data_IF_423624797908
#
_entry.id   IF_423624797908
#
_cell.length_a   1.000
_cell.length_b   1.000
_cell.length_c   1.000
_cell.angle_alpha   90.00
_cell.angle_beta   90.00
_cell.angle_gamma   90.00
#
_symmetry.space_group_name_H-M   'P 1'
#
loop_
_entity.id
_entity.type
_entity.pdbx_description
1 polymer ?
#
# COMPACT_ATOMS: atom_id res chain seq x y z
N UNK A 1 -26.62 -0.04 -18.54
CA UNK A 1 -24.80 -0.42 -18.32
C UNK A 1 -24.83 -0.39 -17.01
N UNK A 2 -24.69 -1.73 -16.34
CA UNK A 2 -23.86 -1.56 -14.59
C UNK A 2 -23.07 -0.96 -14.64
N UNK A 3 -22.90 0.32 -14.05
CA UNK A 3 -21.34 0.45 -13.45
C UNK A 3 -21.15 0.02 -12.12
N UNK A 4 -20.44 -1.68 -11.96
CA UNK A 4 -19.86 -1.96 -10.90
C UNK A 4 -18.39 -0.94 -10.96
N UNK A 5 -18.55 0.58 -10.81
CA UNK A 5 -17.52 1.12 -9.76
C UNK A 5 -17.67 -0.05 -7.99
N UNK A 6 -17.19 -0.82 -7.98
CA UNK A 6 -17.08 -1.31 -6.60
C UNK A 6 -16.16 -0.33 -5.69
N UNK A 7 -16.76 0.20 -4.64
CA UNK A 7 -15.79 1.09 -4.22
C UNK A 7 -14.46 0.55 -3.66
N UNK A 8 -13.24 0.59 -3.30
CA UNK A 8 -12.05 -0.28 -3.49
C UNK A 8 -11.67 0.48 -2.69
N UNK A 9 -11.83 -0.13 -1.30
CA UNK A 9 -11.45 0.60 0.15
C UNK A 9 -9.94 -0.03 -0.08
N UNK A 10 -9.30 1.06 0.47
CA UNK A 10 -7.24 0.31 1.01
C UNK A 10 -6.87 0.99 0.42
N UNK A 11 -5.43 1.03 0.56
CA UNK A 11 -4.04 2.02 0.51
C UNK A 11 -3.61 2.09 -1.09
N UNK A 12 -3.74 3.47 -1.46
CA UNK A 12 -3.13 3.68 -2.77
C UNK A 12 -1.68 4.25 -3.10
N UNK A 13 -1.44 4.43 -4.23
CA UNK A 13 -0.03 4.72 -4.11
C UNK A 13 0.12 5.68 -5.60
N UNK A 14 0.04 6.75 -5.39
CA UNK A 14 -0.24 7.81 -6.70
C UNK A 14 1.49 8.53 -7.35
N UNK A 15 2.00 8.31 -8.01
CA UNK A 15 3.11 9.29 -8.81
C UNK A 15 2.00 10.00 -8.99
N UNK A 16 2.41 11.30 -8.76
CA UNK A 16 2.11 13.06 -8.87
C UNK A 16 3.05 13.39 -9.32
N UNK A 17 4.52 13.12 -9.60
CA UNK A 17 5.26 13.44 -10.27
C UNK A 17 5.58 13.63 -11.54
N UNK A 18 6.44 14.53 -12.39
CA UNK A 18 6.45 14.92 -13.60
C UNK A 18 6.78 13.73 -14.48
N UNK A 19 7.63 13.12 -13.66
CA UNK A 19 8.10 11.40 -14.84
C UNK A 19 7.85 10.62 -13.72
N UNK A 20 8.47 9.34 -14.28
CA UNK A 20 8.24 7.85 -13.68
C UNK A 20 9.06 7.98 -12.46
N UNK A 21 8.74 7.03 -11.58
CA UNK A 21 9.34 7.12 -10.61
C UNK A 21 9.47 5.45 -10.03
N UNK A 22 11.06 5.44 -10.40
CA UNK A 22 11.68 3.80 -10.46
C UNK A 22 11.47 3.32 -8.86
N UNK A 23 10.97 2.77 -8.66
CA UNK A 23 10.66 2.01 -6.94
C UNK A 23 12.48 1.42 -6.70
N UNK A 24 13.29 2.31 -5.30
CA UNK A 24 15.06 0.90 -5.13
C UNK A 24 14.27 0.48 -3.86
N UNK A 25 13.27 0.94 -3.01
CA UNK A 25 13.32 0.13 -1.73
C UNK A 25 11.90 0.16 -1.47
N UNK A 26 11.19 -1.00 -0.77
CA UNK A 26 10.31 -0.30 0.00
C UNK A 26 10.41 -1.50 1.57
N UNK A 27 9.48 -0.92 2.57
CA UNK A 27 9.99 -1.22 3.75
C UNK A 27 8.86 -0.92 4.61
N UNK A 28 7.84 -2.07 4.94
CA UNK A 28 6.86 -2.73 5.47
C UNK A 28 6.64 -3.11 6.82
N UNK A 29 6.40 -2.19 7.48
CA UNK A 29 6.37 -2.45 9.53
C UNK A 29 4.61 -2.43 9.82
N UNK A 30 4.21 -3.39 10.59
CA UNK A 30 3.25 -3.73 11.32
C UNK A 30 4.03 -3.20 12.85
N UNK A 31 2.86 -2.45 13.51
CA UNK A 31 2.77 -2.39 14.72
C UNK A 31 4.12 -1.59 14.85
N UNK A 32 4.64 -0.88 13.98
CA UNK A 32 6.48 -0.65 14.33
C UNK A 32 7.72 -1.70 14.14
N UNK A 33 7.01 -2.89 13.97
CA UNK A 33 8.05 -4.12 13.34
C UNK A 33 8.19 -3.63 12.08
N UNK A 34 9.54 -4.36 11.45
CA UNK A 34 9.50 -4.38 10.14
C UNK A 34 9.86 -6.05 9.75
N UNK A 35 8.59 -6.32 8.89
CA UNK A 35 8.23 -7.32 8.29
C UNK A 35 8.54 -8.16 7.09
N UNK A 36 9.38 -6.96 6.48
CA UNK A 36 9.97 -7.35 5.14
C UNK A 36 9.40 -5.75 4.20
N UNK A 37 9.96 -6.16 2.67
CA UNK A 37 9.94 -5.43 1.58
C UNK A 37 8.15 -5.61 1.24
N UNK A 38 7.68 -4.62 0.29
CA UNK A 38 5.95 -4.82 -0.30
C UNK A 38 6.40 -5.98 -1.40
N UNK A 39 6.79 -6.94 -0.85
CA UNK A 39 6.26 -8.32 -1.97
C UNK A 39 5.45 -9.40 -2.04
N UNK A 40 5.26 -10.14 -2.54
CA UNK A 40 4.14 -11.38 -2.33
C UNK A 40 4.67 -12.11 -1.48
N UNK A 41 5.44 -12.27 -0.50
CA UNK A 41 6.30 -13.14 0.61
C UNK A 41 6.11 -12.27 2.17
N UNK A 42 6.12 -10.94 2.27
CA UNK A 42 5.58 -9.87 3.05
C UNK A 42 3.95 -9.96 3.11
N UNK A 43 3.40 -9.95 2.08
CA UNK A 43 1.86 -10.53 1.83
C UNK A 43 1.16 -11.45 2.43
N UNK A 44 1.68 -12.68 1.95
CA UNK A 44 0.97 -13.85 2.46
C UNK A 44 1.41 -14.03 4.49
N UNK A 45 2.91 -13.26 4.49
CA UNK A 45 2.35 -13.21 6.44
C UNK A 45 1.88 -12.42 7.00
N UNK A 46 1.29 -11.41 6.29
CA UNK A 46 0.37 -9.96 7.00
C UNK A 46 -0.68 -10.22 6.68
N UNK A 47 -1.11 -11.11 5.63
CA UNK A 47 -2.86 -11.82 5.67
C UNK A 47 -2.59 -13.36 5.85
N UNK A 48 -1.90 -13.64 6.88
CA UNK A 48 -2.05 -15.65 7.69
C UNK A 48 -3.45 -15.37 8.74
N UNK A 49 -4.18 -15.53 8.33
CA UNK A 49 -5.42 -15.76 9.77
C UNK A 49 -6.72 -14.85 9.22
N UNK A 50 -7.00 -13.36 8.45
CA UNK A 50 -7.91 -12.78 7.84
C UNK A 50 -8.86 -13.97 7.27
N UNK A 51 -10.31 -13.63 7.45
CA UNK A 51 -11.66 -14.57 7.10
C UNK A 51 -11.45 -14.61 5.10
N UNK A 52 -10.84 -13.17 5.07
CA UNK A 52 -11.04 -13.23 3.26
C UNK A 52 -9.50 -11.94 3.21
N UNK A 53 -9.23 -12.74 1.96
CA UNK A 53 -7.69 -12.18 1.52
C UNK A 53 -7.68 -11.18 0.44
N UNK A 54 -7.54 -10.08 1.13
CA UNK A 54 -7.33 -8.49 0.17
C UNK A 54 -6.54 -8.69 -1.11
N UNK A 55 -7.25 -7.91 -2.44
CA UNK A 55 -6.49 -7.82 -2.96
C UNK A 55 -4.80 -7.25 -3.32
N UNK A 56 -3.69 -7.64 -4.12
CA UNK A 56 -2.59 -6.94 -3.47
C UNK A 56 -1.98 -6.48 -5.64
N UNK A 57 -0.78 -5.08 -5.06
CA UNK A 57 0.13 -5.20 -6.05
C UNK A 57 0.86 -4.90 -5.21
N UNK A 58 1.81 -5.72 -5.90
CA UNK A 58 3.85 -5.80 -5.28
C UNK A 58 3.83 -4.46 -5.83
N UNK A 59 5.03 -4.09 -4.92
CA UNK A 59 6.33 -2.92 -5.50
C UNK A 59 7.71 -3.21 -5.14
N UNK A 60 8.21 -3.57 -5.41
CA UNK A 60 9.70 -4.16 -5.32
C UNK A 60 10.52 -3.22 -6.55
N UNK A 61 11.73 -3.34 -6.32
CA UNK A 61 12.59 -2.74 -6.65
C UNK A 61 12.91 -2.88 -7.68
N UNK A 62 13.00 -1.74 -8.96
CA UNK A 62 12.44 -1.71 -10.34
C UNK A 62 11.78 -1.97 -11.10
N UNK A 63 10.14 -1.43 -10.36
CA UNK A 63 9.33 -1.24 -10.54
C UNK A 63 9.02 0.20 -10.53
N UNK A 64 8.76 0.70 -12.49
CA UNK A 64 8.35 1.96 -12.68
C UNK A 64 6.50 2.18 -12.21
N UNK A 65 6.60 3.48 -11.33
CA UNK A 65 5.43 3.90 -11.38
C UNK A 65 4.94 4.83 -12.33
N UNK A 66 4.25 5.02 -13.34
CA UNK A 66 4.19 6.00 -14.39
C UNK A 66 3.53 7.15 -13.48
N UNK A 67 3.76 8.50 -14.22
CA UNK A 67 2.74 9.56 -14.30
C UNK A 67 1.61 9.44 -13.87
N UNK A 68 1.17 9.97 -13.15
CA UNK A 68 -0.43 9.95 -12.55
C UNK A 68 -1.31 8.37 -12.96
N UNK A 69 -0.15 7.66 -12.37
CA UNK A 69 -0.76 6.13 -12.20
C UNK A 69 -1.12 6.24 -10.78
N UNK A 70 -2.51 5.61 -10.55
CA UNK A 70 -2.60 4.91 -9.44
C UNK A 70 -2.87 3.62 -9.44
N UNK A 71 -1.87 3.36 -8.33
CA UNK A 71 -1.66 1.52 -7.68
C UNK A 71 -2.49 1.47 -6.55
N UNK A 72 -3.03 0.07 -6.37
CA UNK A 72 -3.70 -0.16 -5.19
C UNK A 72 -3.18 -1.06 -4.38
N UNK A 73 -2.41 -0.50 -3.90
CA UNK A 73 -1.03 -1.85 -2.92
C UNK A 73 -1.71 -2.93 -2.06
N UNK A 74 -3.12 -2.61 -1.46
CA UNK A 74 -3.63 -3.60 -1.08
C UNK A 74 -5.24 -2.92 -0.71
N UNK A 75 -6.03 -3.53 -0.77
CA UNK A 75 -7.65 -3.51 -1.24
C UNK A 75 -8.43 -4.18 -1.27
N UNK A 76 -10.04 -3.98 -0.89
CA UNK A 76 -10.94 -5.10 -0.63
C UNK A 76 -11.89 -4.49 -1.35
N UNK A 77 -12.35 -5.25 -2.42
CA UNK A 77 -13.58 -4.72 -3.42
C UNK A 77 -15.04 -4.77 -2.30
N UNK A 78 -16.17 -4.37 -2.77
CA UNK A 78 -17.24 -4.50 -1.70
C UNK A 78 -17.38 -4.19 -0.24
N UNK A 79 -16.43 -3.49 0.25
CA UNK A 79 -16.19 -3.04 1.70
C UNK A 79 -17.21 -2.87 2.30
N UNK A 80 -17.26 -3.73 3.17
CA UNK A 80 -18.49 -3.98 4.27
C UNK A 80 -17.68 -3.19 5.58
N UNK A 81 -18.41 -2.17 6.47
CA UNK A 81 -17.62 -1.57 7.78
C UNK A 81 -17.96 -2.79 9.09
N UNK A 82 -18.84 -3.40 9.14
CA UNK A 82 -19.21 -4.24 10.21
C UNK A 82 -18.00 -5.64 9.88
N UNK A 83 -18.27 -6.30 8.53
CA UNK A 83 -17.52 -7.13 8.42
C UNK A 83 -16.00 -6.87 8.06
N UNK A 84 -15.37 -5.90 7.77
CA UNK A 84 -14.26 -5.44 7.16
C UNK A 84 -13.55 -4.67 8.19
N UNK A 85 -14.19 -4.51 9.52
CA UNK A 85 -13.43 -3.74 10.66
C UNK A 85 -11.80 -3.96 10.74
N UNK A 86 -11.42 -5.09 10.38
CA UNK A 86 -10.23 -5.73 10.79
C UNK A 86 -9.26 -5.39 10.01
N UNK A 87 -9.73 -5.31 8.76
CA UNK A 87 -8.92 -4.85 7.33
C UNK A 87 -9.15 -2.92 7.63
N UNK A 88 -10.16 -2.52 7.65
CA UNK A 88 -9.44 -1.10 8.55
C UNK A 88 -8.36 -0.24 9.39
N UNK A 89 -8.60 -1.17 10.67
CA UNK A 89 -7.54 -0.94 11.36
C UNK A 89 -6.22 -1.40 10.81
N UNK A 90 -5.75 -2.63 9.85
CA UNK A 90 -4.54 -3.22 9.65
C UNK A 90 -4.13 -1.81 8.48
N UNK A 91 -4.94 -1.12 7.81
CA UNK A 91 -4.70 -0.44 6.84
C UNK A 91 -4.31 1.15 7.16
N UNK A 92 -5.12 1.32 8.39
CA UNK A 92 -5.12 2.68 8.47
C UNK A 92 -4.73 3.05 10.33
N UNK A 93 -4.01 1.98 11.01
CA UNK A 93 -3.62 2.12 12.61
C UNK A 93 -2.68 1.09 12.74
N UNK A 94 -2.19 0.42 12.01
CA UNK A 94 -0.90 -0.80 12.23
C UNK A 94 -0.15 -0.91 11.02
N UNK A 95 -0.45 -0.64 9.73
CA UNK A 95 0.15 -0.74 8.45
C UNK A 95 1.65 0.35 8.44
N UNK A 96 2.64 0.33 8.59
CA UNK A 96 3.47 1.52 7.69
C UNK A 96 4.35 1.24 6.71
N UNK A 97 4.56 1.61 5.52
CA UNK A 97 4.81 1.34 4.08
C UNK A 97 5.81 2.84 3.82
N UNK A 98 6.96 2.35 3.83
CA UNK A 98 8.07 3.39 3.16
C UNK A 98 8.28 2.82 1.66
N UNK A 99 8.26 3.73 0.93
CA UNK A 99 8.76 3.32 -0.45
C UNK A 99 10.06 4.64 -0.97
N UNK A 100 11.06 4.32 -1.08
CA UNK A 100 11.83 4.92 -1.80
C UNK A 100 11.73 4.46 -3.20
N UNK A 101 11.97 5.81 -3.94
CA UNK A 101 12.24 5.91 -5.37
C UNK A 101 13.20 6.65 -6.24
N UNK A 102 13.32 6.82 -7.41
CA UNK A 102 14.41 7.78 -7.80
C UNK A 102 13.34 8.37 -9.15
N UNK A 103 13.98 9.29 -9.91
CA UNK A 103 13.40 9.46 -11.24
C UNK A 103 13.63 8.70 -12.29
N UNK A 104 13.87 8.64 -13.22
CA UNK A 104 14.09 7.60 -14.38
C UNK A 104 15.92 8.10 -14.83
N UNK A 105 16.17 9.45 -14.51
CA UNK A 105 17.91 9.89 -14.53
C UNK A 105 18.19 9.02 -13.41
N UNK A 106 17.81 9.26 -12.29
CA UNK A 106 18.54 8.34 -11.03
C UNK A 106 19.23 9.14 -10.15
N UNK A 107 19.86 8.41 -8.88
CA UNK A 107 20.54 9.34 -7.98
C UNK A 107 20.29 10.60 -7.28
N UNK A 108 18.79 10.17 -7.35
CA UNK A 108 17.88 10.72 -6.19
C UNK A 108 17.94 10.11 -5.03
N UNK A 109 16.83 10.04 -3.75
CA UNK A 109 16.52 9.47 -2.55
C UNK A 109 15.19 9.27 -2.05
N UNK A 110 14.42 9.73 -3.15
CA UNK A 110 13.18 10.08 -2.74
C UNK A 110 12.40 9.03 -1.52
N UNK A 111 11.81 9.73 -0.70
CA UNK A 111 10.77 9.05 0.19
C UNK A 111 9.46 9.59 0.24
N UNK A 112 8.25 8.50 0.05
CA UNK A 112 7.29 8.46 0.37
C UNK A 112 7.15 7.11 1.72
N UNK A 113 5.84 7.85 2.79
CA UNK A 113 5.66 7.49 3.43
C UNK A 113 4.00 7.34 4.07
N UNK A 114 3.60 5.94 3.91
CA UNK A 114 2.32 5.82 4.50
C UNK A 114 2.43 5.55 6.12
N UNK A 115 1.99 6.41 7.07
CA UNK A 115 2.01 6.20 8.64
C UNK A 115 0.55 5.97 9.31
N UNK A 116 0.53 4.97 9.83
CA UNK A 116 -0.65 4.76 10.60
C UNK A 116 -1.15 6.32 11.20
N UNK A 117 -2.52 6.37 11.46
CA UNK A 117 -3.06 7.40 12.20
C UNK A 117 -2.79 7.51 13.62
N UNK A 118 -2.30 8.11 13.89
CA UNK A 118 -1.92 8.64 15.31
C UNK A 118 -3.26 9.07 16.05
N UNK A 119 -4.26 9.21 15.33
CA UNK A 119 -5.82 9.69 16.33
C UNK A 119 -6.72 8.66 16.52
N UNK A 120 -6.74 7.76 18.10
CA UNK A 120 -8.17 6.99 18.55
C UNK A 120 -7.70 7.46 19.93
N UNK A 121 -7.52 8.38 20.27
CA UNK A 121 -7.69 8.77 22.13
C UNK A 121 -8.74 10.16 22.18
N UNK A 122 -10.11 10.33 22.40
CA UNK A 122 -11.24 11.20 22.39
C UNK A 122 -12.03 10.66 22.57
#
# INVERSE_FOLDING_TARGET
>A
MKNFEASRTGIQVVNAGLGPAIVTTTIVRLDGETVGEWDRKTYRRLMDGPPVWPKVSTLTEGVPVLTGQVLHLLFLDDFDSDEHAWFWTLVSERLSIEIFYESLYGGENFRAVLKPREDAQA
#
